data_IF_636500339790
#
_entry.id   IF_636500339790
#
_cell.length_a   1.000
_cell.length_b   1.000
_cell.length_c   1.000
_cell.angle_alpha   90.00
_cell.angle_beta   90.00
_cell.angle_gamma   90.00
#
_symmetry.space_group_name_H-M   'P 1'
#
loop_
_entity.id
_entity.type
_entity.pdbx_description
1 polymer ?
#
# COMPACT_ATOMS: atom_id res chain seq x y z
N UNK A 1 17.61 -4.12 -0.54
CA UNK A 1 16.85 -5.23 -1.50
C UNK A 1 16.45 -4.29 -2.85
N UNK A 2 16.38 -4.84 -3.83
CA UNK A 2 16.27 -3.65 -5.20
C UNK A 2 15.29 -4.25 -5.85
N UNK A 3 14.14 -3.47 -6.83
CA UNK A 3 12.98 -3.57 -7.49
C UNK A 3 13.99 -3.66 -8.65
N UNK A 4 13.11 -3.94 -10.06
CA UNK A 4 14.06 -4.27 -11.34
C UNK A 4 12.59 -4.10 -11.99
N UNK A 5 13.03 -3.41 -13.36
CA UNK A 5 11.98 -3.31 -14.45
C UNK A 5 11.60 -4.37 -14.63
N UNK A 6 10.42 -4.90 -15.06
CA UNK A 6 9.09 -6.10 -16.07
C UNK A 6 10.06 -5.97 -17.66
N UNK A 7 10.57 -5.20 -17.68
CA UNK A 7 11.38 -4.62 -19.11
C UNK A 7 12.59 -4.76 -19.06
N UNK A 8 13.49 -4.81 -18.14
CA UNK A 8 14.89 -4.94 -17.82
C UNK A 8 15.78 -5.07 -16.76
N UNK A 9 15.94 -5.88 -16.88
CA UNK A 9 16.90 -6.50 -15.38
C UNK A 9 17.81 -5.18 -14.93
N UNK A 10 18.46 -4.50 -15.75
CA UNK A 10 19.53 -3.62 -15.54
C UNK A 10 18.78 -2.28 -15.07
N UNK A 11 17.80 -1.76 -15.35
CA UNK A 11 17.19 -0.99 -14.75
C UNK A 11 16.54 -1.32 -13.07
N UNK A 12 17.22 -0.56 -12.17
CA UNK A 12 16.80 -1.34 -10.67
C UNK A 12 16.20 0.19 -10.01
N UNK A 13 15.35 -0.02 -8.79
CA UNK A 13 14.85 1.09 -7.85
C UNK A 13 15.13 0.75 -6.63
N UNK A 14 15.42 1.37 -5.46
CA UNK A 14 14.92 1.13 -3.85
C UNK A 14 13.32 0.98 -4.01
N UNK A 15 12.85 0.65 -3.04
CA UNK A 15 11.23 0.77 -3.12
C UNK A 15 10.74 2.55 -2.67
N UNK A 16 11.53 2.81 -2.07
CA UNK A 16 11.40 4.79 -2.06
C UNK A 16 11.15 4.72 -3.51
N UNK A 17 12.76 4.65 -4.44
CA UNK A 17 12.47 5.38 -5.53
C UNK A 17 10.94 4.84 -5.98
N UNK A 18 10.83 3.40 -6.48
CA UNK A 18 10.16 3.05 -7.00
C UNK A 18 8.45 3.62 -6.61
N UNK A 19 8.49 3.97 -5.67
CA UNK A 19 7.10 4.49 -5.19
C UNK A 19 7.00 5.92 -6.00
N UNK A 20 7.75 6.82 -5.52
CA UNK A 20 7.65 8.21 -6.36
C UNK A 20 7.64 7.86 -7.69
N UNK A 21 8.86 7.06 -8.27
CA UNK A 21 8.82 6.92 -9.53
C UNK A 21 7.56 6.87 -10.38
N UNK A 22 6.91 5.40 -9.76
CA UNK A 22 5.76 4.98 -10.35
C UNK A 22 5.91 3.85 -11.55
N UNK A 23 6.42 4.16 -12.15
CA UNK A 23 7.02 3.11 -13.56
C UNK A 23 8.50 3.60 -13.86
N UNK A 24 9.32 2.85 -14.52
CA UNK A 24 10.41 2.41 -14.92
C UNK A 24 11.12 3.51 -16.04
N UNK A 25 11.88 3.96 -16.33
CA UNK A 25 12.22 4.94 -17.16
C UNK A 25 12.07 4.22 -18.79
N UNK A 26 11.95 2.40 -19.07
CA UNK A 26 11.57 2.06 -20.15
C UNK A 26 10.00 1.44 -20.00
N UNK A 27 9.38 2.33 -19.02
CA UNK A 27 7.89 2.45 -19.48
C UNK A 27 7.53 0.79 -19.12
N UNK A 28 8.21 -0.10 -17.84
CA UNK A 28 8.50 -1.26 -17.08
C UNK A 28 7.53 -0.83 -15.73
N UNK A 29 6.76 -1.76 -14.82
CA UNK A 29 6.49 -1.96 -13.69
C UNK A 29 8.06 -2.62 -13.00
N UNK A 30 8.02 -1.82 -11.53
CA UNK A 30 8.67 -2.38 -10.94
C UNK A 30 8.66 -3.38 -9.99
N UNK A 31 8.99 -4.59 -10.30
CA UNK A 31 9.18 -5.97 -9.43
C UNK A 31 10.28 -6.16 -8.43
N UNK A 32 9.79 -6.70 -7.36
CA UNK A 32 10.58 -7.31 -5.98
C UNK A 32 10.90 -8.57 -6.52
N UNK A 33 12.61 -9.23 -6.40
CA UNK A 33 12.75 -10.40 -6.36
C UNK A 33 11.87 -10.92 -4.62
N UNK A 34 10.73 -11.65 -4.93
CA UNK A 34 9.77 -12.32 -4.01
C UNK A 34 10.51 -13.38 -3.42
N UNK A 35 10.76 -13.07 -2.23
CA UNK A 35 11.40 -14.02 -0.99
C UNK A 35 10.24 -14.39 -0.50
N UNK A 36 9.79 -15.44 0.23
CA UNK A 36 8.81 -16.31 0.93
C UNK A 36 8.78 -15.13 2.30
N UNK A 37 7.46 -15.02 2.40
CA UNK A 37 7.23 -14.42 3.66
C UNK A 37 7.03 -15.94 4.61
N UNK A 38 6.99 -16.14 5.78
CA UNK A 38 7.08 -17.13 6.83
C UNK A 38 5.77 -17.43 7.22
N UNK A 39 4.79 -18.00 6.76
CA UNK A 39 3.25 -17.19 7.07
C UNK A 39 2.81 -17.81 8.60
N UNK A 40 3.51 -18.75 8.71
CA UNK A 40 3.10 -18.92 10.46
C UNK A 40 3.49 -17.72 11.31
N UNK A 41 4.56 -16.72 11.04
CA UNK A 41 4.47 -15.35 11.44
C UNK A 41 3.50 -14.46 11.40
N UNK A 42 2.67 -14.66 10.39
CA UNK A 42 1.64 -13.76 10.25
C UNK A 42 0.40 -14.51 10.76
N UNK A 43 0.17 -15.68 10.88
CA UNK A 43 -1.14 -16.50 11.86
C UNK A 43 -1.61 -15.89 13.36
N UNK A 44 -2.57 -15.57 13.63
CA UNK A 44 -2.80 -15.18 14.57
C UNK A 44 -2.54 -13.38 15.02
N UNK A 45 -2.48 -13.26 14.26
CA UNK A 45 -2.21 -11.75 14.31
C UNK A 45 -2.90 -10.75 13.51
N UNK A 46 -3.08 -9.70 14.42
CA UNK A 46 -4.41 -8.80 13.99
C UNK A 46 -3.71 -8.31 12.64
N UNK A 47 -4.87 -7.05 12.21
CA UNK A 47 -4.54 -6.85 10.57
C UNK A 47 -3.18 -5.48 10.76
N UNK A 48 -2.98 -5.11 11.87
CA UNK A 48 -2.79 -4.03 11.78
C UNK A 48 -0.81 -4.55 11.65
N UNK A 49 -0.82 -5.47 12.59
CA UNK A 49 0.42 -6.03 12.59
C UNK A 49 0.88 -7.09 11.21
N UNK A 50 -0.02 -7.70 11.06
CA UNK A 50 0.32 -8.21 9.70
C UNK A 50 0.53 -7.76 8.26
N UNK A 51 -0.30 -6.61 8.19
CA UNK A 51 0.09 -5.18 7.39
C UNK A 51 1.77 -4.92 7.61
N UNK A 52 2.15 -4.55 8.37
CA UNK A 52 2.79 -3.75 9.22
C UNK A 52 4.42 -4.86 8.60
N UNK A 53 4.31 -6.02 8.97
CA UNK A 53 4.85 -7.00 8.33
C UNK A 53 5.11 -7.06 7.32
N UNK A 54 4.04 -7.95 6.48
CA UNK A 54 4.29 -7.56 5.16
C UNK A 54 4.86 -6.36 4.23
N UNK A 55 3.98 -5.22 4.54
CA UNK A 55 5.12 -3.93 3.59
C UNK A 55 6.45 -3.43 4.52
N UNK A 56 6.97 -4.17 5.43
CA UNK A 56 8.30 -3.58 6.23
C UNK A 56 8.98 -4.99 5.18
N UNK A 57 8.83 -5.90 4.74
CA UNK A 57 8.98 -7.09 4.39
C UNK A 57 9.09 -6.59 2.65
N UNK A 58 8.48 -5.86 2.21
CA UNK A 58 7.89 -5.65 0.87
C UNK A 58 9.07 -4.21 0.61
N UNK A 59 8.87 -3.61 1.44
CA UNK A 59 9.65 -1.85 1.60
C UNK A 59 10.76 -1.57 2.72
N UNK A 60 11.75 -2.20 2.69
CA UNK A 60 12.83 -2.31 3.88
C UNK A 60 13.79 -1.03 3.49
N UNK A 61 13.63 -0.39 2.71
CA UNK A 61 13.83 1.09 2.74
C UNK A 61 13.17 2.08 3.95
N UNK A 62 12.31 1.61 3.71
CA UNK A 62 10.97 2.60 4.51
C UNK A 62 10.77 2.42 5.74
N UNK A 63 11.30 3.62 6.73
CA UNK A 63 11.26 3.21 8.33
C UNK A 63 10.04 3.41 9.07
N UNK A 64 9.55 2.85 10.05
CA UNK A 64 8.66 3.16 10.89
C UNK A 64 6.95 2.62 10.12
N UNK A 65 7.49 1.44 9.69
CA UNK A 65 6.06 0.53 8.42
C UNK A 65 4.91 0.91 9.89
N UNK A 66 4.93 0.42 10.81
CA UNK A 66 4.54 0.32 12.30
C UNK A 66 3.22 1.60 12.15
N UNK A 67 4.00 2.65 12.12
CA UNK A 67 3.18 4.41 12.32
C UNK A 67 2.74 4.83 11.38
N UNK A 68 3.13 4.15 9.89
CA UNK A 68 2.54 4.43 8.71
C UNK A 68 1.31 3.83 8.63
N UNK A 69 1.14 2.26 9.09
CA UNK A 69 -0.29 1.41 8.97
C UNK A 69 -1.22 1.84 10.04
N UNK A 70 -0.70 2.40 11.73
CA UNK A 70 -1.52 3.09 12.66
C UNK A 70 -2.46 4.01 11.44
N UNK A 71 -1.36 5.07 10.65
CA UNK A 71 -1.69 6.46 10.34
C UNK A 71 -2.52 5.90 8.58
N UNK A 72 -2.91 4.92 8.25
CA UNK A 72 -3.22 4.66 7.07
C UNK A 72 -4.76 4.13 7.30
N UNK A 73 -5.06 3.43 8.91
CA UNK A 73 -6.34 2.94 8.71
C UNK A 73 -6.85 3.16 10.19
N UNK A 74 -6.35 3.19 11.26
CA UNK A 74 -6.61 3.81 12.59
C UNK A 74 -7.52 4.88 12.29
N UNK A 75 -9.33 4.10 13.14
CA UNK A 75 -9.93 4.98 12.64
C UNK A 75 -10.86 5.06 11.28
N UNK A 76 -10.44 4.73 10.30
CA UNK A 76 -10.58 4.98 8.94
C UNK A 76 -11.60 4.29 8.04
N UNK A 77 -11.99 2.83 8.33
CA UNK A 77 -12.53 2.03 8.25
C UNK A 77 -13.88 1.44 9.81
N UNK A 78 -14.44 0.91 9.18
CA UNK A 78 -15.45 0.58 10.34
C UNK A 78 -15.16 -0.40 11.11
N UNK A 79 -14.37 -1.38 10.65
CA UNK A 79 -14.41 -2.56 11.49
C UNK A 79 -12.26 -2.38 11.86
N UNK A 80 -11.78 -2.91 12.98
CA UNK A 80 -10.47 -3.24 13.01
C UNK A 80 -9.57 -3.88 11.77
N UNK A 81 -10.88 -4.88 11.67
CA UNK A 81 -9.96 -6.20 10.44
C UNK A 81 -10.07 -5.22 9.34
N UNK A 82 -10.21 -4.46 8.81
CA UNK A 82 -10.34 -3.36 7.40
C UNK A 82 -11.38 -4.20 6.69
N UNK A 83 -11.04 -5.76 6.55
CA UNK A 83 -11.77 -6.25 5.03
C UNK A 83 -12.96 -7.62 5.78
N UNK A 84 -13.53 -7.79 7.18
CA UNK A 84 -13.59 -8.38 7.46
C UNK A 84 -14.88 -9.66 6.79
N UNK A 85 -13.83 -11.08 7.07
CA UNK A 85 -14.70 -12.46 6.47
C UNK A 85 -15.73 -12.67 7.08
N UNK A 86 -16.83 -12.61 6.39
CA UNK A 86 -18.19 -12.83 7.27
C UNK A 86 -18.84 -13.94 6.79
N UNK A 87 -19.19 -15.18 7.32
CA UNK A 87 -19.92 -16.65 6.96
C UNK A 87 -21.39 -15.65 6.30
N UNK A 88 -21.50 -16.23 5.42
CA UNK A 88 -23.08 -16.21 4.68
C UNK A 88 -23.51 -17.82 4.27
N UNK A 89 -24.06 -18.46 5.06
CA UNK A 89 -24.34 -19.87 4.90
C UNK A 89 -23.32 -20.63 4.94
N UNK A 90 -22.91 -21.55 4.04
CA UNK A 90 -21.86 -21.99 3.83
C UNK A 90 -20.82 -21.60 3.16
N UNK A 91 -20.79 -20.48 2.81
CA UNK A 91 -19.97 -19.65 2.36
C UNK A 91 -19.43 -18.99 2.84
N UNK A 92 -18.51 -17.96 2.82
CA UNK A 92 -17.32 -16.47 2.63
C UNK A 92 -17.49 -15.45 2.07
N UNK A 93 -17.98 -14.07 2.54
CA UNK A 93 -17.69 -12.53 1.63
C UNK A 93 -16.67 -11.93 2.66
N UNK A 94 -15.70 -11.73 1.36
CA UNK A 94 -14.76 -10.77 2.05
C UNK A 94 -14.93 -9.79 1.64
N UNK A 95 -15.55 -8.35 2.80
CA UNK A 95 -16.61 -7.21 2.46
C UNK A 95 -15.55 -6.08 2.48
N UNK A 96 -15.71 -6.06 0.65
CA UNK A 96 -14.25 -5.00 0.98
C UNK A 96 -14.61 -3.58 0.91
N UNK A 97 -15.94 -3.33 1.50
CA UNK A 97 -16.70 -1.85 1.50
C UNK A 97 -16.73 -1.15 2.79
N UNK A 98 -16.12 -1.85 3.70
CA UNK A 98 -16.13 -0.87 5.08
C UNK A 98 -14.78 0.72 5.33
N UNK A 99 -13.77 0.74 3.79
CA UNK A 99 -13.53 2.00 4.16
C UNK A 99 -14.47 3.10 4.07
N UNK A 100 -13.52 4.25 3.91
CA UNK A 100 -14.07 5.60 3.91
C UNK A 100 -15.12 6.23 2.75
N UNK A 101 -14.56 5.54 1.80
CA UNK A 101 -15.36 5.44 0.34
C UNK A 101 -16.34 4.27 -0.08
N UNK A 102 -16.21 3.79 1.02
CA UNK A 102 -16.97 1.96 0.79
C UNK A 102 -16.77 1.67 -0.90
N UNK A 103 -15.59 1.42 -1.50
CA UNK A 103 -14.32 1.41 -2.42
C UNK A 103 -13.72 0.24 -1.68
N UNK A 104 -13.39 -1.06 -2.22
CA UNK A 104 -12.13 -2.17 -2.05
C UNK A 104 -10.79 -1.13 -2.71
N UNK A 105 -10.48 0.05 -3.38
CA UNK A 105 -9.52 0.52 -2.80
C UNK A 105 -9.05 1.42 -1.73
N UNK A 106 -10.41 1.75 -0.78
CA UNK A 106 -9.44 2.17 0.42
C UNK A 106 -8.37 1.74 0.64
N UNK A 107 -8.19 0.49 1.21
CA UNK A 107 -7.45 -0.12 1.29
C UNK A 107 -5.70 0.17 1.17
N UNK A 108 -5.77 0.62 -0.24
CA UNK A 108 -4.54 0.89 -1.55
C UNK A 108 -4.37 2.53 -1.26
N UNK A 109 -5.63 3.28 -1.03
CA UNK A 109 -5.42 4.54 -1.89
C UNK A 109 -5.04 5.51 0.12
N UNK A 110 -5.42 4.60 1.46
CA UNK A 110 -5.37 5.13 2.60
C UNK A 110 -3.96 5.01 3.22
N UNK A 111 -2.73 4.05 2.12
CA UNK A 111 -1.66 3.72 2.40
C UNK A 111 -1.01 4.75 1.66
N UNK A 112 -1.07 4.56 0.52
CA UNK A 112 -0.41 5.12 -0.75
C UNK A 112 0.35 7.19 -0.65
N UNK A 113 -0.75 7.35 0.49
CA UNK A 113 -0.16 8.69 1.01
C UNK A 113 0.89 8.85 1.60
N UNK A 114 1.03 7.93 2.66
CA UNK A 114 1.74 7.35 3.81
C UNK A 114 2.83 6.63 3.24
N UNK A 115 3.09 6.04 2.71
CA UNK A 115 4.19 5.46 1.73
C UNK A 115 5.04 6.74 0.80
N UNK A 116 3.81 7.66 -0.06
CA UNK A 116 4.46 8.73 -0.60
C UNK A 116 5.25 9.60 0.25
N UNK A 117 4.68 10.15 1.29
CA UNK A 117 5.11 11.05 2.45
C UNK A 117 6.58 10.52 2.89
N UNK A 118 6.58 9.28 3.52
CA UNK A 118 7.77 8.56 3.72
C UNK A 118 9.04 8.55 2.18
N UNK A 119 8.60 7.53 1.14
CA UNK A 119 9.47 8.12 0.09
C UNK A 119 10.32 9.76 0.08
N UNK A 120 9.32 10.28 0.30
CA UNK A 120 9.54 11.57 0.05
C UNK A 120 11.24 12.04 1.25
N UNK A 121 10.64 11.28 2.33
CA UNK A 121 11.46 11.41 3.29
C UNK A 121 12.83 11.42 3.12
N UNK A 122 12.78 9.84 2.74
CA UNK A 122 14.01 9.24 2.54
C UNK A 122 14.73 9.63 0.76
N UNK A 123 14.30 10.16 0.19
CA UNK A 123 15.08 10.73 -0.69
C UNK A 123 14.88 12.27 -0.87
N UNK A 124 14.92 12.75 0.38
CA UNK A 124 15.26 14.41 0.95
C UNK A 124 14.54 15.12 -0.30
N UNK A 125 13.32 14.93 -1.36
CA UNK A 125 12.36 15.62 -1.42
C UNK A 125 12.17 16.78 -1.25
N UNK A 126 12.05 17.88 -1.38
CA UNK A 126 10.78 18.90 -0.89
C UNK A 126 9.95 19.04 -1.44
N UNK A 127 10.01 19.04 -3.00
CA UNK A 127 9.06 19.34 -3.77
C UNK A 127 7.56 19.00 -3.63
N UNK A 128 6.71 19.34 -3.99
CA UNK A 128 5.21 19.11 -3.70
C UNK A 128 4.70 18.18 -4.73
N UNK A 129 4.09 17.27 -4.24
CA UNK A 129 3.32 16.09 -5.22
C UNK A 129 2.26 16.53 -6.04
N UNK A 130 1.67 16.39 -6.87
CA UNK A 130 0.36 17.19 -7.75
C UNK A 130 -0.05 15.44 -7.87
N UNK A 131 -1.28 15.46 -7.17
CA UNK A 131 -2.45 14.57 -7.81
C UNK A 131 -3.49 14.33 -8.90
N UNK A 132 -3.04 14.24 -9.83
CA UNK A 132 -4.25 13.95 -10.94
C UNK A 132 -5.13 12.54 -10.96
N UNK A 133 -6.18 13.01 -11.23
CA UNK A 133 -7.22 11.60 -11.25
C UNK A 133 -7.82 12.13 -12.40
N UNK A 134 -8.01 11.15 -13.19
CA UNK A 134 -9.33 10.72 -14.47
C UNK A 134 -9.66 9.21 -14.33
N UNK A 135 -10.86 9.19 -13.61
CA UNK A 135 -11.44 7.59 -13.48
C UNK A 135 -13.06 7.87 -13.37
N UNK A 136 -13.56 6.36 -13.22
CA UNK A 136 -15.06 6.28 -13.23
C UNK A 136 -15.65 6.92 -12.03
N UNK A 137 -15.10 7.29 -11.28
CA UNK A 137 -15.55 7.48 -9.55
C UNK A 137 -15.20 7.21 -8.97
N UNK A 138 -14.83 6.00 -8.46
CA UNK A 138 -14.21 5.20 -6.95
C UNK A 138 -12.77 5.01 -6.69
N UNK A 139 -12.02 5.26 -7.83
CA UNK A 139 -10.56 5.56 -7.69
C UNK A 139 -10.31 6.79 -7.15
N UNK A 140 -11.13 7.63 -8.38
CA UNK A 140 -10.62 8.87 -7.45
C UNK A 140 -11.59 9.67 -6.16
N UNK A 141 -12.44 9.42 -6.05
CA UNK A 141 -13.04 9.51 -4.47
C UNK A 141 -12.14 9.04 -3.53
N UNK A 142 -11.65 7.29 -3.78
CA UNK A 142 -10.83 7.13 -2.50
C UNK A 142 -9.37 7.74 -2.40
N UNK A 143 -8.95 8.15 -3.93
CA UNK A 143 -7.71 9.61 -3.78
C UNK A 143 -7.69 10.74 -3.36
N UNK A 144 -9.16 11.04 -3.75
CA UNK A 144 -9.31 12.47 -2.81
C UNK A 144 -9.18 12.33 -1.67
N UNK A 145 -9.96 11.31 -1.00
CA UNK A 145 -10.11 11.18 0.73
C UNK A 145 -8.51 10.37 1.19
N UNK A 146 -7.89 9.48 0.38
CA UNK A 146 -7.01 9.03 1.09
C UNK A 146 -5.83 10.32 1.34
N UNK A 147 -5.29 11.31 0.39
CA UNK A 147 -4.65 12.44 0.29
C UNK A 147 -5.11 13.30 0.90
N UNK A 148 -6.07 13.64 1.74
CA UNK A 148 -6.38 15.02 3.13
C UNK A 148 -6.22 14.64 3.78
#
# INVERSE_FOLDING_TARGET
MYYHSTRSDSITATAAQGILQGLASDGGLFISPLTALDWEDLMDRDTFTMATKILSHLLPDVEHMDRLVEQAYRGKFETEDLTPLVPVGDRFVLELFRGPTSAFKDVALCMLPQLLTAAKTVKGMEEDILILTATSGDTGKAALVGFQ
#
